data_IF_809353875770
#
_entry.id   IF_809353875770
#
_cell.length_a   1.000
_cell.length_b   1.000
_cell.length_c   1.000
_cell.angle_alpha   90.00
_cell.angle_beta   90.00
_cell.angle_gamma   90.00
#
_symmetry.space_group_name_H-M   'P 1'
#
loop_
_entity.id
_entity.type
_entity.pdbx_description
1 polymer ?
#
# COMPACT_ATOMS: atom_id res chain seq x y z
N UNK A 1 -26.75 -9.88 -10.67
CA UNK A 1 -27.17 -8.85 -11.24
C UNK A 1 -27.09 -7.77 -10.06
N UNK A 2 -26.24 -6.80 -9.50
CA UNK A 2 -26.31 -5.81 -8.60
C UNK A 2 -27.57 -4.84 -8.68
N UNK A 3 -28.34 -4.62 -8.00
CA UNK A 3 -29.31 -3.70 -7.71
C UNK A 3 -28.52 -2.36 -8.20
N UNK A 4 -29.71 -1.84 -8.85
CA UNK A 4 -29.48 -0.34 -8.83
C UNK A 4 -29.26 0.59 -7.53
N UNK A 5 -28.60 1.93 -7.79
CA UNK A 5 -28.05 2.26 -6.84
C UNK A 5 -28.94 3.43 -7.07
N UNK A 6 -29.72 3.64 -5.79
CA UNK A 6 -31.14 4.83 -6.27
C UNK A 6 -30.22 6.24 -4.67
N UNK A 7 -30.30 7.44 -5.11
CA UNK A 7 -29.60 8.63 -4.62
C UNK A 7 -31.07 9.41 -4.43
N UNK A 8 -31.40 9.99 -2.88
CA UNK A 8 -32.60 10.46 -3.40
C UNK A 8 -32.30 12.26 -2.69
N UNK A 9 -32.60 13.24 -3.34
CA UNK A 9 -32.46 14.88 -3.46
C UNK A 9 -33.73 15.31 -2.70
N UNK A 10 -33.40 16.05 -1.68
CA UNK A 10 -34.46 16.63 -0.96
C UNK A 10 -34.26 18.57 -1.39
N UNK A 11 -35.20 18.68 -1.75
CA UNK A 11 -35.30 20.27 -1.97
C UNK A 11 -36.00 21.13 -0.38
N UNK A 12 -34.97 22.16 -0.37
CA UNK A 12 -35.22 22.81 0.98
C UNK A 12 -36.29 24.19 0.71
N UNK A 13 -37.20 24.29 1.88
CA UNK A 13 -38.33 24.84 2.06
C UNK A 13 -36.99 26.76 1.78
N UNK A 14 -37.80 27.78 1.05
CA UNK A 14 -37.28 28.73 0.80
C UNK A 14 -37.54 29.27 2.11
N UNK A 15 -36.91 30.27 2.45
CA UNK A 15 -37.32 31.43 3.60
C UNK A 15 -37.67 32.81 2.88
N UNK A 16 -38.83 32.89 3.14
CA UNK A 16 -39.24 33.98 2.51
C UNK A 16 -38.68 36.06 2.39
N UNK A 17 -37.36 35.34 2.34
CA UNK A 17 -36.94 36.93 2.58
C UNK A 17 -35.83 37.09 1.66
N UNK A 18 -36.12 36.25 0.74
CA UNK A 18 -35.10 36.37 -0.40
C UNK A 18 -35.39 36.57 -2.03
N UNK A 19 -36.02 38.29 -1.98
CA UNK A 19 -36.75 38.49 -3.01
C UNK A 19 -35.97 38.48 -4.61
N UNK A 20 -35.11 38.07 -4.66
CA UNK A 20 -33.94 37.33 -5.63
C UNK A 20 -34.63 36.08 -6.15
N UNK A 21 -35.06 35.99 -7.59
CA UNK A 21 -35.91 35.05 -8.28
C UNK A 21 -35.82 33.93 -7.88
N UNK A 22 -36.27 32.48 -7.68
CA UNK A 22 -36.01 30.94 -8.31
C UNK A 22 -34.48 30.41 -7.47
N UNK A 23 -33.79 30.75 -6.50
CA UNK A 23 -33.23 30.27 -5.96
C UNK A 23 -33.87 29.19 -5.02
N UNK A 24 -33.95 27.84 -5.58
CA UNK A 24 -34.73 26.60 -4.47
C UNK A 24 -33.10 25.90 -3.99
N UNK A 25 -33.16 26.00 -2.86
CA UNK A 25 -31.96 24.86 -2.51
C UNK A 25 -32.39 23.14 -2.37
N UNK A 26 -31.65 22.49 -3.09
CA UNK A 26 -31.01 21.25 -3.10
C UNK A 26 -30.41 20.65 -2.21
N UNK A 27 -30.54 19.77 -1.70
CA UNK A 27 -29.23 18.84 -1.06
C UNK A 27 -29.60 17.48 -1.26
N UNK A 28 -28.32 16.83 -1.61
CA UNK A 28 -28.50 15.32 -1.16
C UNK A 28 -28.53 14.86 0.00
N UNK A 29 -29.28 13.28 0.38
CA UNK A 29 -29.74 13.17 1.47
C UNK A 29 -29.04 11.49 1.46
N UNK A 30 -29.09 10.78 2.59
CA UNK A 30 -29.60 9.00 2.11
C UNK A 30 -30.36 8.51 2.17
N UNK A 31 -30.71 7.33 1.58
CA UNK A 31 -31.91 6.24 1.67
C UNK A 31 -32.73 6.68 2.92
N UNK A 32 -32.70 7.28 4.16
CA UNK A 32 -33.20 7.49 5.19
C UNK A 32 -33.56 9.10 5.17
N UNK A 33 -33.57 9.84 4.64
CA UNK A 33 -33.64 11.61 4.48
C UNK A 33 -33.00 12.32 5.29
N UNK A 34 -31.33 11.44 6.08
CA UNK A 34 -30.50 12.24 6.79
C UNK A 34 -29.96 12.89 5.65
N UNK A 35 -29.17 14.25 6.16
CA UNK A 35 -28.23 14.78 5.66
C UNK A 35 -26.77 13.44 5.44
N UNK A 36 -26.10 13.79 4.53
CA UNK A 36 -24.88 13.61 4.48
C UNK A 36 -23.76 14.19 5.33
N UNK A 37 -23.21 13.72 6.54
CA UNK A 37 -22.27 14.76 7.09
C UNK A 37 -21.08 14.96 6.47
N UNK A 38 -21.51 16.63 6.67
CA UNK A 38 -19.78 16.83 5.75
C UNK A 38 -18.36 16.19 6.73
N UNK A 39 -17.53 15.82 6.02
CA UNK A 39 -16.24 15.34 5.96
C UNK A 39 -15.98 14.81 5.08
N UNK A 40 -14.47 14.56 4.98
CA UNK A 40 -13.62 12.84 3.83
C UNK A 40 -14.08 12.50 4.90
N UNK A 41 -14.95 11.01 3.73
CA UNK A 41 -14.98 9.69 4.42
C UNK A 41 -13.76 9.21 4.57
N UNK A 42 -13.39 8.97 5.93
CA UNK A 42 -12.12 8.65 5.99
C UNK A 42 -12.36 6.93 5.90
N UNK A 43 -11.99 6.14 4.91
CA UNK A 43 -11.96 4.34 4.38
C UNK A 43 -11.16 3.61 5.71
N UNK A 44 -10.85 3.17 6.71
CA UNK A 44 -9.93 2.14 7.17
C UNK A 44 -9.65 1.22 6.00
N UNK A 45 -8.47 1.37 6.42
CA UNK A 45 -7.55 0.01 5.29
C UNK A 45 -8.52 -1.31 5.51
N UNK A 46 -9.09 -1.52 6.74
CA UNK A 46 -9.59 -3.12 7.03
C UNK A 46 -11.02 -3.04 6.04
N UNK A 47 -11.33 -1.82 5.50
CA UNK A 47 -13.05 -2.02 4.86
C UNK A 47 -12.83 -2.19 3.45
N UNK A 48 -11.07 -1.87 3.04
CA UNK A 48 -11.15 -2.42 1.10
C UNK A 48 -10.94 -3.78 0.90
N UNK A 49 -12.15 -4.21 0.56
CA UNK A 49 -12.61 -5.88 -0.18
C UNK A 49 -11.13 -6.17 -1.49
N UNK A 50 -11.13 -7.03 -1.78
CA UNK A 50 -10.05 -7.50 -3.20
C UNK A 50 -8.48 -6.98 -2.98
N UNK A 51 -8.64 -6.22 -2.09
CA UNK A 51 -6.69 -6.29 -1.69
C UNK A 51 -6.41 -7.09 -1.91
N UNK A 52 -4.98 -7.31 -2.67
CA UNK A 52 -3.83 -8.20 -2.51
C UNK A 52 -3.30 -8.80 -1.60
N UNK A 53 -3.40 -9.54 -0.69
CA UNK A 53 -3.01 -10.64 0.30
C UNK A 53 -1.22 -10.51 0.52
N UNK A 54 -0.80 -10.88 -0.53
CA UNK A 54 0.46 -11.18 -0.74
C UNK A 54 1.15 -9.99 -2.31
N UNK A 55 2.38 -9.90 -1.52
CA UNK A 55 2.89 -8.57 -2.38
C UNK A 55 4.47 -9.54 -2.55
N UNK A 56 4.64 -10.63 -3.48
CA UNK A 56 5.99 -11.21 -3.75
C UNK A 56 6.37 -10.68 -4.41
N UNK A 57 7.37 -10.04 -3.53
CA UNK A 57 8.61 -9.27 -4.57
C UNK A 57 9.49 -9.88 -5.54
N UNK A 58 9.55 -9.50 -6.26
CA UNK A 58 10.80 -9.71 -7.77
C UNK A 58 11.66 -10.17 -7.41
N UNK A 59 12.68 -11.25 -7.72
CA UNK A 59 14.27 -11.56 -7.69
C UNK A 59 15.40 -10.05 -7.96
N UNK A 60 15.76 -9.69 -7.55
CA UNK A 60 16.63 -8.21 -7.87
C UNK A 60 17.45 -8.53 -9.37
N UNK A 61 17.37 -7.60 -9.72
CA UNK A 61 18.36 -7.97 -11.42
C UNK A 61 19.46 -6.43 -10.99
N UNK A 62 20.07 -6.60 -11.81
CA UNK A 62 21.51 -5.04 -11.85
C UNK A 62 20.20 -4.25 -12.59
N UNK A 63 19.21 -4.12 -13.03
CA UNK A 63 18.01 -2.84 -13.44
C UNK A 63 17.27 -2.90 -12.48
N UNK A 64 16.63 -3.25 -11.58
CA UNK A 64 15.84 -3.38 -10.95
C UNK A 64 15.70 -4.11 -9.74
N UNK A 65 14.82 -3.38 -8.58
CA UNK A 65 14.21 -3.60 -7.27
C UNK A 65 13.36 -5.17 -7.37
N UNK A 66 14.27 -5.63 -5.86
CA UNK A 66 13.83 -6.66 -5.97
C UNK A 66 14.40 -7.53 -4.59
N UNK A 67 13.36 -8.71 -3.58
CA UNK A 67 13.98 -9.67 -2.94
C UNK A 67 14.94 -10.30 -2.80
N UNK A 68 15.69 -9.90 -1.56
CA UNK A 68 16.96 -10.95 -1.40
C UNK A 68 17.01 -11.85 -0.05
N UNK A 69 17.54 -13.17 -0.28
CA UNK A 69 17.53 -13.85 1.04
C UNK A 69 18.56 -13.84 1.99
N UNK A 70 17.69 -14.17 3.24
CA UNK A 70 18.97 -13.96 4.11
C UNK A 70 20.03 -15.19 4.08
N UNK A 71 21.10 -14.75 4.61
CA UNK A 71 22.03 -16.13 4.67
C UNK A 71 22.35 -16.42 5.98
N UNK A 72 23.10 -17.78 5.91
CA UNK A 72 23.60 -18.53 6.84
C UNK A 72 24.57 -17.34 7.57
N UNK A 73 25.09 -17.51 9.16
CA UNK A 73 26.08 -16.53 9.82
C UNK A 73 27.25 -16.69 9.22
N UNK A 74 28.45 -16.19 9.07
CA UNK A 74 29.38 -16.36 8.72
C UNK A 74 30.56 -16.61 9.57
N UNK A 75 31.42 -17.70 10.11
CA UNK A 75 32.44 -17.20 11.50
C UNK A 75 33.66 -15.86 10.87
N UNK A 76 33.35 -14.91 11.91
CA UNK A 76 34.58 -14.10 12.18
C UNK A 76 36.23 -14.95 11.26
N UNK A 77 36.87 -14.14 10.61
CA UNK A 77 38.34 -14.40 10.47
C UNK A 77 39.17 -14.40 11.71
N UNK A 78 39.99 -14.95 11.80
CA UNK A 78 40.67 -14.75 13.33
C UNK A 78 41.68 -14.05 12.65
N UNK A 79 42.51 -13.29 13.87
CA UNK A 79 43.59 -12.01 12.82
C UNK A 79 44.74 -12.48 12.75
N UNK A 80 45.34 -14.21 12.94
CA UNK A 80 46.34 -14.56 12.61
C UNK A 80 46.12 -15.55 11.39
N UNK A 81 44.98 -15.08 10.77
CA UNK A 81 44.90 -15.76 9.46
C UNK A 81 45.73 -15.48 8.27
N UNK A 82 46.68 -16.38 7.49
CA UNK A 82 47.34 -16.59 6.64
C UNK A 82 46.75 -16.41 5.18
N UNK A 83 47.21 -16.18 4.41
CA UNK A 83 47.18 -15.79 2.95
C UNK A 83 46.07 -17.09 2.29
N UNK A 84 45.77 -18.34 2.78
CA UNK A 84 45.20 -18.83 2.46
C UNK A 84 43.85 -18.92 3.22
N UNK A 85 44.31 -18.84 4.20
CA UNK A 85 42.86 -19.04 5.11
C UNK A 85 41.90 -17.54 4.23
N UNK A 86 42.35 -16.35 4.56
CA UNK A 86 41.70 -15.43 4.07
C UNK A 86 40.71 -15.81 2.70
N UNK A 87 41.83 -16.18 1.66
CA UNK A 87 41.43 -16.48 0.53
C UNK A 87 40.06 -17.77 0.20
N UNK A 88 40.14 -18.44 1.19
CA UNK A 88 39.23 -19.34 1.82
C UNK A 88 37.56 -18.95 2.04
N UNK A 89 37.77 -17.80 3.29
CA UNK A 89 37.22 -17.13 3.58
C UNK A 89 36.54 -16.09 2.85
N UNK A 90 37.21 -15.66 1.55
CA UNK A 90 36.37 -14.75 0.62
C UNK A 90 35.76 -15.57 0.10
N UNK A 91 36.15 -16.75 -0.66
CA UNK A 91 35.88 -17.87 -1.59
C UNK A 91 33.87 -17.98 -0.86
N UNK A 92 34.15 -18.35 0.40
CA UNK A 92 33.17 -18.72 1.27
C UNK A 92 31.96 -17.65 1.40
N UNK A 93 32.35 -16.08 1.73
CA UNK A 93 31.43 -15.49 1.73
C UNK A 93 30.70 -14.93 0.23
N UNK A 94 31.63 -14.92 -0.71
CA UNK A 94 31.05 -14.60 -2.44
C UNK A 94 30.07 -15.59 -2.81
N UNK A 95 30.48 -16.82 -2.50
CA UNK A 95 29.18 -18.37 -2.43
C UNK A 95 27.66 -18.02 -1.82
N UNK A 96 28.31 -17.51 -0.63
CA UNK A 96 26.85 -17.31 0.20
C UNK A 96 25.95 -15.95 -0.08
N UNK A 97 26.82 -15.19 -0.63
CA UNK A 97 26.40 -13.99 -1.58
C UNK A 97 25.58 -13.81 -2.92
N UNK A 98 26.19 -14.84 -3.70
CA UNK A 98 25.64 -15.27 -4.47
C UNK A 98 24.52 -16.32 -4.11
N UNK A 99 24.69 -17.19 -3.67
CA UNK A 99 23.38 -17.73 -2.84
C UNK A 99 21.88 -17.28 -2.28
N UNK A 100 22.16 -15.85 -2.42
CA UNK A 100 21.22 -15.27 -1.61
C UNK A 100 20.67 -14.03 -2.36
N UNK A 101 21.11 -14.26 -3.85
CA UNK A 101 20.79 -13.47 -4.63
C UNK A 101 21.58 -11.50 -4.60
N UNK A 102 22.27 -11.76 -4.29
CA UNK A 102 22.93 -10.51 -3.56
C UNK A 102 23.76 -10.21 -5.20
N UNK A 103 24.75 -10.83 -5.17
CA UNK A 103 25.60 -10.80 -6.42
C UNK A 103 26.02 -11.88 -7.54
N UNK A 104 25.90 -11.56 -8.92
CA UNK A 104 25.93 -12.25 -9.55
C UNK A 104 27.03 -12.96 -9.85
#
# INVERSE_FOLDING_TARGET
MAAPLTQTLVVQEHDEADETGLSIPVRLVKPDGTPFAEGVATIAWSAIAGKPSTFTPPAPTAGARGGVLQQAAEAQLAASADSAAIVAKVNSTLTKLKAAGLLA
#
